data_IF_105910704626
#
_entry.id   IF_105910704626
#
_cell.length_a   1.000
_cell.length_b   1.000
_cell.length_c   1.000
_cell.angle_alpha   90.00
_cell.angle_beta   90.00
_cell.angle_gamma   90.00
#
_symmetry.space_group_name_H-M   'P 1'
#
loop_
_entity.id
_entity.type
_entity.pdbx_description
1 polymer ?
#
# COMPACT_ATOMS: atom_id res chain seq x y z
N UNK A 1 26.45 42.78 62.90
CA UNK A 1 26.44 41.22 63.31
C UNK A 1 27.46 41.06 62.10
N UNK A 2 29.00 40.79 61.97
CA UNK A 2 29.21 40.14 62.63
C UNK A 2 29.74 38.47 62.68
N UNK A 3 30.51 37.92 61.04
CA UNK A 3 31.61 37.20 61.21
C UNK A 3 31.44 36.07 61.56
N UNK A 4 32.52 35.38 60.87
CA UNK A 4 32.20 34.30 59.79
C UNK A 4 32.52 32.71 60.43
N UNK A 5 33.48 31.83 59.63
CA UNK A 5 34.23 30.34 59.82
C UNK A 5 33.49 29.52 59.31
N UNK A 6 33.40 28.44 58.26
CA UNK A 6 34.56 27.45 58.48
C UNK A 6 34.18 25.91 59.64
N UNK A 7 33.90 25.02 58.16
CA UNK A 7 34.62 24.04 58.66
C UNK A 7 34.48 22.78 56.93
N UNK A 8 35.50 23.15 56.83
CA UNK A 8 36.22 22.03 55.17
C UNK A 8 36.32 20.56 55.70
N UNK A 9 35.66 19.53 55.15
CA UNK A 9 36.13 18.45 55.07
C UNK A 9 36.95 17.95 53.39
N UNK A 10 37.73 18.30 52.69
CA UNK A 10 38.72 17.60 51.56
C UNK A 10 38.87 15.96 52.07
N UNK A 11 38.85 14.88 51.26
CA UNK A 11 39.79 13.74 50.75
C UNK A 11 39.08 13.33 49.57
N UNK A 12 38.95 13.35 48.45
CA UNK A 12 40.27 13.26 47.41
C UNK A 12 39.78 11.68 47.02
N UNK A 13 39.71 11.63 45.27
CA UNK A 13 40.01 10.45 44.64
C UNK A 13 39.45 10.85 43.47
N UNK A 14 40.09 11.06 42.39
CA UNK A 14 40.28 11.14 40.91
C UNK A 14 38.90 11.79 40.16
N UNK A 15 39.53 12.99 39.78
CA UNK A 15 39.19 12.94 37.73
C UNK A 15 40.59 13.02 37.41
N UNK A 16 40.57 11.80 36.47
CA UNK A 16 41.04 11.65 35.00
C UNK A 16 40.05 12.15 33.64
N UNK A 17 40.42 12.96 33.71
CA UNK A 17 40.87 13.73 31.64
C UNK A 17 40.67 12.77 31.29
N UNK A 18 39.52 12.97 30.81
CA UNK A 18 38.55 12.15 29.37
C UNK A 18 37.12 12.77 28.81
N UNK A 19 37.16 13.35 27.52
CA UNK A 19 35.59 13.39 27.21
C UNK A 19 35.06 11.99 27.47
N UNK A 20 34.04 11.86 28.18
CA UNK A 20 33.20 11.06 28.19
C UNK A 20 31.85 10.97 26.98
N UNK A 21 32.66 10.77 25.79
CA UNK A 21 31.95 9.78 24.76
C UNK A 21 31.23 9.04 25.54
N UNK A 22 29.77 9.62 26.42
CA UNK A 22 28.59 8.60 26.39
C UNK A 22 28.41 8.13 24.82
N UNK A 23 29.21 7.03 24.49
CA UNK A 23 28.45 6.28 23.65
C UNK A 23 27.04 5.15 24.17
N UNK A 24 26.28 6.79 24.53
CA UNK A 24 24.49 5.86 24.50
C UNK A 24 24.70 4.38 23.78
N UNK A 25 24.63 3.84 24.06
CA UNK A 25 23.57 2.33 23.43
C UNK A 25 22.86 2.73 22.54
N UNK A 26 22.85 3.14 21.43
CA UNK A 26 21.95 3.28 19.97
C UNK A 26 21.33 1.68 20.40
N UNK A 27 20.31 1.89 21.52
CA UNK A 27 19.12 0.66 21.53
C UNK A 27 18.87 0.45 20.72
N UNK A 28 19.72 -0.08 19.35
CA UNK A 28 19.31 -1.56 18.26
C UNK A 28 18.50 -1.75 18.84
N UNK A 29 17.22 -1.19 19.40
CA UNK A 29 15.88 -1.72 19.16
C UNK A 29 15.77 -2.66 18.26
N UNK A 30 16.46 -4.01 17.65
CA UNK A 30 16.76 -5.17 16.95
C UNK A 30 15.40 -5.64 17.16
N UNK A 31 14.61 -5.03 16.77
CA UNK A 31 13.12 -5.67 16.93
C UNK A 31 12.80 -6.41 15.50
N UNK A 32 13.53 -8.27 15.92
CA UNK A 32 13.10 -9.07 15.53
C UNK A 32 11.55 -9.23 15.64
N UNK A 33 10.80 -8.44 15.83
CA UNK A 33 9.37 -8.79 15.41
C UNK A 33 9.73 -8.96 14.01
N UNK A 34 8.95 -10.33 13.72
CA UNK A 34 8.54 -10.57 12.52
C UNK A 34 8.01 -9.38 11.86
N UNK A 35 8.35 -8.53 11.02
CA UNK A 35 8.10 -7.62 10.33
C UNK A 35 6.68 -8.49 9.42
N UNK A 36 5.64 -8.26 9.97
CA UNK A 36 4.16 -8.54 8.78
C UNK A 36 4.27 -8.14 8.36
N UNK A 37 4.11 -8.98 7.12
CA UNK A 37 3.98 -8.25 5.90
C UNK A 37 3.48 -7.00 5.40
N UNK A 38 3.62 -5.93 5.20
CA UNK A 38 2.66 -4.67 5.34
C UNK A 38 1.52 -4.51 4.40
N UNK A 39 0.87 -5.66 3.65
CA UNK A 39 -0.35 -5.82 3.64
C UNK A 39 -0.83 -7.42 3.80
N UNK A 40 -0.32 -8.02 4.92
CA UNK A 40 -1.00 -9.12 5.46
C UNK A 40 -2.15 -8.88 6.21
N UNK A 41 -3.36 -9.99 5.65
CA UNK A 41 -4.68 -9.99 5.56
C UNK A 41 -5.61 -9.18 4.46
N UNK A 42 -4.53 -8.50 3.69
CA UNK A 42 -5.68 -7.67 2.84
C UNK A 42 -6.11 -8.60 1.73
N UNK A 43 -7.45 -8.40 1.09
CA UNK A 43 -7.35 -8.74 0.31
C UNK A 43 -8.07 -7.73 -0.80
N UNK A 44 -7.53 -8.04 -2.08
CA UNK A 44 -7.32 -7.33 -3.02
C UNK A 44 -8.04 -7.88 -4.46
N UNK A 45 -9.30 -7.48 -4.40
CA UNK A 45 -9.93 -8.10 -5.95
C UNK A 45 -9.46 -7.35 -7.63
N UNK A 46 -9.06 -8.39 -8.40
CA UNK A 46 -8.51 -7.34 -10.03
C UNK A 46 -9.84 -8.20 -10.73
N UNK A 47 -9.87 -7.38 -11.96
CA UNK A 47 -10.65 -7.79 -12.98
C UNK A 47 -10.05 -8.83 -14.19
N UNK A 48 -10.85 -10.20 -13.35
CA UNK A 48 -9.93 -11.03 -14.27
C UNK A 48 -10.71 -11.59 -15.44
N UNK A 49 -12.55 -11.55 -15.56
CA UNK A 49 -13.24 -11.66 -16.63
C UNK A 49 -14.24 -10.45 -16.39
N UNK A 50 -14.79 -10.03 -18.14
CA UNK A 50 -15.73 -9.07 -17.94
C UNK A 50 -17.12 -9.67 -18.53
N UNK A 51 -17.87 -9.45 -17.62
CA UNK A 51 -19.08 -9.04 -18.13
C UNK A 51 -19.99 -8.12 -18.66
N UNK A 52 -20.75 -8.58 -19.95
CA UNK A 52 -21.53 -8.09 -21.33
C UNK A 52 -22.15 -8.73 -21.39
N UNK A 53 -22.99 -7.94 -21.81
CA UNK A 53 -24.62 -8.41 -22.31
C UNK A 53 -24.70 -9.72 -21.61
N UNK A 54 -24.43 -10.68 -20.17
CA UNK A 54 -24.05 -11.75 -19.52
C UNK A 54 -23.62 -12.90 -19.90
N UNK A 55 -22.51 -12.00 -21.33
CA UNK A 55 -21.35 -13.41 -21.25
C UNK A 55 -20.33 -12.77 -20.87
N UNK A 56 -19.57 -13.58 -20.05
CA UNK A 56 -18.59 -13.34 -19.74
C UNK A 56 -17.01 -13.47 -20.46
N UNK A 57 -16.20 -12.85 -20.77
CA UNK A 57 -14.87 -12.54 -21.30
C UNK A 57 -13.71 -12.98 -20.29
N UNK A 58 -12.72 -13.36 -21.13
CA UNK A 58 -11.64 -13.26 -19.91
C UNK A 58 -10.61 -12.10 -20.46
N UNK A 59 -9.94 -11.72 -19.44
CA UNK A 59 -9.41 -10.47 -19.22
C UNK A 59 -7.73 -10.53 -20.04
N UNK A 60 -7.60 -10.24 -20.81
CA UNK A 60 -5.79 -10.04 -21.23
C UNK A 60 -5.42 -9.57 -20.56
N UNK A 61 -4.98 -9.53 -19.95
CA UNK A 61 -3.93 -8.27 -18.69
C UNK A 61 -2.19 -8.12 -19.03
N UNK A 62 -2.08 -6.86 -18.79
CA UNK A 62 -0.10 -6.76 -19.40
C UNK A 62 0.57 -7.36 -18.63
N UNK A 63 2.04 -7.59 -19.02
CA UNK A 63 2.67 -8.07 -18.42
C UNK A 63 2.91 -7.29 -17.16
N UNK A 64 3.14 -5.44 -16.86
CA UNK A 64 3.20 -4.83 -16.36
C UNK A 64 2.26 -4.95 -14.98
N UNK A 65 1.21 -5.20 -15.44
CA UNK A 65 0.17 -5.28 -14.29
C UNK A 65 0.40 -6.61 -13.46
N UNK A 66 0.40 -7.70 -14.48
CA UNK A 66 0.60 -9.25 -13.87
C UNK A 66 1.91 -8.94 -12.40
N UNK A 67 3.02 -8.28 -12.85
CA UNK A 67 4.03 -7.76 -12.17
C UNK A 67 3.73 -7.56 -11.13
N UNK A 68 2.69 -6.02 -11.01
CA UNK A 68 2.40 -5.59 -10.12
C UNK A 68 1.39 -6.25 -9.02
N UNK A 69 0.95 -7.40 -9.54
CA UNK A 69 -0.22 -8.24 -8.67
C UNK A 69 0.41 -8.96 -7.75
N UNK A 70 2.04 -9.98 -8.77
CA UNK A 70 3.33 -10.01 -8.00
C UNK A 70 3.49 -9.68 -6.55
N UNK A 71 4.06 -8.60 -7.15
CA UNK A 71 4.29 -7.39 -6.14
C UNK A 71 3.64 -7.32 -4.72
N UNK A 72 2.25 -7.11 -4.55
CA UNK A 72 1.39 -7.12 -4.00
C UNK A 72 1.16 -8.71 -2.93
N UNK A 73 1.16 -9.61 -4.12
CA UNK A 73 1.18 -11.31 -3.39
C UNK A 73 2.51 -11.11 -2.36
N UNK A 74 3.51 -10.43 -3.03
CA UNK A 74 4.63 -10.58 -2.65
C UNK A 74 5.15 -9.91 -0.89
N UNK A 75 4.45 -8.44 -1.18
CA UNK A 75 4.03 -8.00 0.07
C UNK A 75 2.56 -8.74 1.23
N UNK A 76 2.18 -9.94 0.71
CA UNK A 76 1.52 -10.60 1.48
C UNK A 76 -0.12 -10.32 1.29
N UNK A 77 -0.41 -9.92 0.39
CA UNK A 77 -1.53 -9.38 0.49
C UNK A 77 -2.49 -10.89 -0.77
N UNK A 78 -3.95 -11.09 -0.11
CA UNK A 78 -4.54 -11.79 -1.23
C UNK A 78 -5.41 -11.24 -2.00
N UNK A 79 -4.24 -12.05 -3.09
CA UNK A 79 -4.67 -10.99 -4.57
C UNK A 79 -6.05 -12.12 -5.17
N UNK A 80 -7.32 -11.42 -5.85
CA UNK A 80 -8.18 -12.45 -5.96
C UNK A 80 -8.78 -12.09 -7.06
N UNK A 81 -9.50 -13.36 -8.17
CA UNK A 81 -9.62 -12.66 -9.38
C UNK A 81 -11.13 -12.24 -9.05
N UNK A 82 -11.95 -11.60 -10.11
CA UNK A 82 -13.05 -11.08 -9.92
C UNK A 82 -13.83 -10.80 -11.21
N UNK A 83 -14.95 -10.54 -11.17
CA UNK A 83 -15.91 -10.29 -12.68
C UNK A 83 -16.04 -8.77 -12.49
N UNK A 84 -15.88 -8.25 -13.43
CA UNK A 84 -16.03 -6.82 -13.66
C UNK A 84 -17.04 -6.39 -14.62
N UNK A 85 -18.23 -5.52 -14.34
CA UNK A 85 -19.55 -5.25 -15.06
C UNK A 85 -19.17 -4.41 -16.13
N UNK A 86 -19.09 -4.44 -17.72
CA UNK A 86 -19.10 -3.41 -18.66
C UNK A 86 -20.38 -3.17 -19.09
N UNK A 87 -21.22 -2.47 -18.49
CA UNK A 87 -22.05 -1.78 -19.37
C UNK A 87 -21.91 -1.25 -20.79
N UNK A 88 -22.68 -1.67 -21.46
CA UNK A 88 -22.68 -1.35 -23.45
C UNK A 88 -23.08 0.25 -23.41
N UNK A 89 -23.56 1.11 -22.50
CA UNK A 89 -23.71 2.31 -22.23
C UNK A 89 -23.18 3.37 -20.99
N UNK A 90 -22.00 3.87 -21.00
CA UNK A 90 -21.46 4.37 -20.06
C UNK A 90 -22.60 5.30 -18.93
N UNK A 91 -23.66 5.43 -19.41
CA UNK A 91 -24.88 6.33 -18.49
C UNK A 91 -25.54 5.48 -17.75
N UNK A 92 -25.52 4.30 -17.13
CA UNK A 92 -26.56 3.32 -16.69
C UNK A 92 -26.29 3.13 -15.37
N UNK A 93 -26.10 4.61 -14.90
CA UNK A 93 -26.10 4.24 -13.37
C UNK A 93 -27.09 4.49 -13.14
N UNK A 94 -27.74 3.40 -12.78
CA UNK A 94 -29.01 2.80 -12.26
C UNK A 94 -29.12 3.07 -10.65
N UNK A 95 -29.71 4.28 -10.37
CA UNK A 95 -29.33 4.13 -8.58
C UNK A 95 -30.14 2.46 -7.83
N UNK A 96 -30.69 2.43 -8.41
CA UNK A 96 -31.29 0.73 -8.50
C UNK A 96 -30.54 -0.20 -8.04
N UNK A 97 -28.97 -0.33 -8.94
CA UNK A 97 -28.43 -1.14 -9.53
C UNK A 97 -26.94 -0.71 -8.19
N UNK A 98 -27.06 -1.44 -6.82
CA UNK A 98 -25.98 -0.71 -6.27
C UNK A 98 -24.90 -1.08 -6.87
N UNK A 99 -23.67 0.13 -6.64
CA UNK A 99 -22.59 0.60 -6.89
C UNK A 99 -21.34 -0.73 -7.38
N UNK A 100 -20.91 -0.83 -8.61
CA UNK A 100 -20.32 -2.27 -8.63
C UNK A 100 -19.11 -2.60 -7.50
N UNK A 101 -18.32 -1.62 -7.33
CA UNK A 101 -17.51 -1.61 -6.56
C UNK A 101 -17.84 -2.16 -5.13
N UNK A 102 -19.12 -1.23 -4.34
CA UNK A 102 -19.93 -1.84 -3.20
C UNK A 102 -20.02 -3.34 -3.45
N UNK A 103 -20.45 -3.94 -3.84
CA UNK A 103 -20.85 -5.13 -4.28
C UNK A 103 -19.75 -6.46 -4.54
N UNK A 104 -18.97 -5.84 -5.14
CA UNK A 104 -17.54 -6.44 -5.75
C UNK A 104 -16.45 -6.88 -4.00
N UNK A 105 -16.50 -6.07 -3.28
CA UNK A 105 -16.39 -5.45 -1.89
C UNK A 105 -16.71 -6.36 -0.99
N UNK A 106 -18.01 -6.22 -1.05
CA UNK A 106 -19.24 -7.13 -0.17
C UNK A 106 -18.85 -8.17 -0.39
N UNK A 107 -19.18 -9.04 -1.26
CA UNK A 107 -19.44 -10.24 -1.99
C UNK A 107 -18.43 -10.98 -1.85
N UNK A 108 -16.76 -10.63 -2.17
CA UNK A 108 -15.15 -11.42 -1.95
C UNK A 108 -14.92 -10.73 -0.41
N UNK A 109 -15.38 -9.84 0.28
CA UNK A 109 -14.90 -9.21 1.32
C UNK A 109 -13.78 -8.64 1.25
N UNK A 110 -13.60 -8.10 -0.01
CA UNK A 110 -12.30 -7.02 -0.28
C UNK A 110 -12.25 -6.17 0.48
N UNK A 111 -10.86 -5.48 0.53
CA UNK A 111 -10.19 -4.23 1.07
C UNK A 111 -9.96 -2.91 0.22
N UNK A 112 -9.38 -3.48 -1.60
CA UNK A 112 -9.88 -2.89 -2.58
C UNK A 112 -10.08 -3.78 -3.77
N UNK A 113 -10.13 -2.96 -4.52
CA UNK A 113 -10.10 -3.54 -6.09
C UNK A 113 -9.26 -2.81 -6.78
N UNK A 114 -8.21 -3.60 -7.79
CA UNK A 114 -7.54 -2.72 -8.60
C UNK A 114 -7.21 -4.15 -10.14
N UNK A 115 -6.76 -2.85 -10.80
CA UNK A 115 -7.48 -2.28 -12.40
C UNK A 115 -6.03 -2.00 -13.04
N UNK A 116 -5.65 -2.29 -14.00
CA UNK A 116 -4.59 -1.50 -15.46
C UNK A 116 -5.11 -0.20 -15.78
N UNK A 117 -4.68 0.28 -15.64
CA UNK A 117 -4.74 2.35 -16.51
C UNK A 117 -5.12 1.72 -17.81
N UNK A 118 -4.89 0.51 -18.38
CA UNK A 118 -5.67 0.32 -19.82
C UNK A 118 -7.44 -0.24 -20.09
N UNK A 119 -7.67 -0.58 -18.92
CA UNK A 119 -8.68 -2.15 -18.44
C UNK A 119 -9.82 -0.57 -18.54
N UNK A 120 -10.66 -1.12 -19.03
CA UNK A 120 -12.69 -0.62 -18.46
C UNK A 120 -12.79 -0.96 -17.38
N UNK A 121 -12.57 -1.75 -16.43
CA UNK A 121 -12.79 -2.20 -15.63
C UNK A 121 -12.97 -1.22 -13.84
N UNK A 122 -13.80 -1.21 -13.64
CA UNK A 122 -14.43 -0.27 -12.36
C UNK A 122 -13.97 1.42 -12.77
N UNK A 123 -13.64 1.77 -13.40
CA UNK A 123 -13.10 3.38 -13.75
C UNK A 123 -14.20 4.53 -14.16
N UNK A 124 -15.42 4.04 -14.18
CA UNK A 124 -16.78 4.56 -14.09
C UNK A 124 -17.26 4.83 -13.07
N UNK A 125 -16.37 4.42 -11.87
CA UNK A 125 -17.38 4.93 -10.89
C UNK A 125 -16.65 5.68 -9.95
N UNK A 126 -15.04 6.20 -10.31
CA UNK A 126 -14.50 7.12 -9.50
C UNK A 126 -15.44 8.49 -9.90
N UNK A 127 -15.87 8.75 -10.52
CA UNK A 127 -17.01 9.98 -11.16
C UNK A 127 -17.80 10.06 -10.18
N UNK A 128 -18.13 9.24 -9.51
CA UNK A 128 -19.82 8.84 -8.19
C UNK A 128 -18.95 8.94 -6.96
N UNK A 129 -18.02 9.47 -6.70
CA UNK A 129 -17.43 9.68 -5.18
C UNK A 129 -17.04 8.10 -4.62
N UNK A 130 -16.60 7.51 -4.92
CA UNK A 130 -15.98 6.83 -4.59
C UNK A 130 -13.92 6.71 -4.58
N UNK A 131 -13.49 6.23 -3.58
CA UNK A 131 -11.91 6.61 -3.95
C UNK A 131 -11.25 5.95 -4.75
N UNK A 132 -10.52 6.46 -5.51
CA UNK A 132 -9.70 5.64 -6.36
C UNK A 132 -8.13 6.49 -6.30
N UNK A 133 -7.40 6.05 -6.31
CA UNK A 133 -5.54 6.02 -6.33
C UNK A 133 -4.74 5.48 -7.48
N UNK A 134 -4.14 6.42 -8.23
CA UNK A 134 -3.13 6.06 -9.10
C UNK A 134 -2.01 6.19 -8.73
N UNK A 135 -1.59 4.43 -9.12
CA UNK A 135 -0.02 4.56 -8.74
C UNK A 135 1.04 4.28 -10.49
N UNK A 136 1.77 5.16 -10.65
CA UNK A 136 2.76 4.83 -11.99
C UNK A 136 4.38 4.46 -11.43
N UNK A 137 4.65 3.02 -11.95
CA UNK A 137 6.18 3.09 -11.93
C UNK A 137 6.21 2.65 -13.30
N UNK A 138 7.66 2.77 -13.40
CA UNK A 138 8.46 2.00 -14.83
C UNK A 138 8.57 0.48 -14.80
N UNK A 139 8.12 -0.34 -15.27
CA UNK A 139 8.95 -1.59 -15.62
C UNK A 139 10.22 -1.79 -16.02
N UNK A 140 11.33 -2.07 -15.03
CA UNK A 140 12.67 -1.75 -15.57
C UNK A 140 13.37 -2.50 -15.97
N UNK A 141 12.52 -4.06 -16.28
CA UNK A 141 12.73 -4.93 -17.72
C UNK A 141 12.41 -4.16 -19.07
N UNK A 142 11.27 -3.85 -19.22
CA UNK A 142 11.43 -3.36 -20.28
C UNK A 142 11.22 -1.54 -20.37
N UNK A 143 11.31 -0.98 -19.94
CA UNK A 143 10.96 0.38 -19.10
C UNK A 143 9.51 1.42 -19.77
N UNK A 144 9.14 0.13 -19.63
CA UNK A 144 6.71 0.54 -20.14
C UNK A 144 6.54 1.20 -18.60
N UNK A 145 6.12 2.21 -19.03
CA UNK A 145 4.85 2.98 -18.09
C UNK A 145 4.19 2.08 -17.52
N UNK A 146 3.95 1.24 -16.34
CA UNK A 146 2.89 0.62 -15.68
C UNK A 146 2.13 1.62 -14.79
N UNK A 147 0.75 2.02 -15.25
CA UNK A 147 -0.45 2.22 -14.72
C UNK A 147 -1.15 1.84 -13.81
N UNK A 148 -1.16 1.77 -12.52
CA UNK A 148 -2.27 1.01 -11.95
C UNK A 148 -3.24 2.07 -10.89
N UNK A 149 -4.33 1.18 -10.59
CA UNK A 149 -5.78 2.15 -10.34
C UNK A 149 -6.01 1.01 -9.20
N UNK A 150 -5.81 1.56 -7.23
CA UNK A 150 -6.53 0.84 -6.68
C UNK A 150 -7.87 1.67 -6.63
N UNK A 151 -9.12 0.99 -5.81
CA UNK A 151 -9.85 1.62 -5.96
C UNK A 151 -10.94 1.15 -4.46
N UNK A 152 -11.72 1.71 -3.94
CA UNK A 152 -12.13 1.11 -2.06
C UNK A 152 -13.63 1.45 -2.69
N UNK A 153 -14.23 1.32 -1.41
CA UNK A 153 -15.54 1.43 -0.80
C UNK A 153 -15.83 2.65 -0.46
N UNK A 154 -16.83 3.21 -0.63
CA UNK A 154 -17.15 5.08 0.04
C UNK A 154 -16.39 4.90 1.21
N UNK A 155 -16.15 4.28 2.14
CA UNK A 155 -15.75 4.18 3.48
C UNK A 155 -14.21 4.04 3.41
N UNK A 156 -13.59 3.21 2.14
CA UNK A 156 -12.38 2.56 2.34
C UNK A 156 -11.25 3.93 1.86
N UNK A 157 -11.41 5.00 2.05
CA UNK A 157 -10.24 6.13 1.55
C UNK A 157 -9.06 6.02 2.38
N UNK A 158 -9.15 5.86 3.71
CA UNK A 158 -8.19 6.00 4.61
C UNK A 158 -7.05 4.86 4.72
N UNK A 159 -7.94 3.74 4.47
CA UNK A 159 -7.66 2.61 4.03
C UNK A 159 -6.60 2.36 2.11
N UNK A 160 -7.30 2.81 1.47
CA UNK A 160 -6.78 2.90 0.31
C UNK A 160 -5.48 4.13 0.45
N UNK A 161 -5.45 4.52 1.03
CA UNK A 161 -4.35 5.55 1.13
C UNK A 161 -3.01 4.64 1.63
N UNK A 162 -2.84 4.29 3.20
CA UNK A 162 -2.07 3.20 3.25
C UNK A 162 -1.52 1.94 2.37
N UNK A 163 -2.47 1.25 1.74
CA UNK A 163 -2.74 0.68 0.23
C UNK A 163 -1.46 1.11 -0.27
N UNK A 164 -1.87 2.39 -0.90
CA UNK A 164 -0.94 2.92 -2.09
C UNK A 164 0.40 2.90 -1.79
N UNK A 165 0.48 3.75 -0.28
CA UNK A 165 2.05 3.86 0.42
C UNK A 165 2.85 2.61 0.61
N UNK A 166 2.18 1.88 0.95
CA UNK A 166 2.79 0.67 1.47
C UNK A 166 2.83 0.10 -0.21
N UNK A 167 2.41 -0.39 -0.97
CA UNK A 167 2.33 -0.34 -2.32
C UNK A 167 3.75 0.16 -3.40
N UNK A 168 3.95 1.58 -2.76
CA UNK A 168 4.92 2.28 -3.50
C UNK A 168 6.17 2.01 -2.59
N UNK A 169 6.36 1.86 -1.46
CA UNK A 169 7.29 0.79 -0.51
C UNK A 169 7.80 -0.14 -1.08
N UNK A 170 7.29 -1.15 -1.89
CA UNK A 170 7.57 -2.78 -2.32
C UNK A 170 7.96 -2.05 -3.73
N UNK A 171 7.42 -1.65 -4.09
CA UNK A 171 8.12 -1.60 -5.77
C UNK A 171 9.82 -0.41 -5.51
N UNK A 172 9.62 0.38 -4.58
CA UNK A 172 11.02 1.01 -4.14
C UNK A 172 11.92 0.15 -3.38
N UNK A 173 11.60 -0.97 -3.03
CA UNK A 173 12.75 -2.04 -2.23
C UNK A 173 12.99 -2.93 -3.60
N UNK A 174 12.34 -3.24 -4.38
CA UNK A 174 12.51 -3.96 -5.65
C UNK A 174 13.24 -3.38 -6.48
N UNK A 175 12.76 -2.04 -6.69
CA UNK A 175 14.26 -1.40 -7.51
C UNK A 175 15.28 -1.18 -7.27
N UNK A 176 15.29 -1.07 -5.89
CA UNK A 176 16.66 -0.99 -5.11
C UNK A 176 17.47 -1.91 -5.08
N UNK A 177 16.34 -3.09 -4.88
CA UNK A 177 17.55 -4.46 -5.07
C UNK A 177 18.45 -4.96 -6.68
N UNK A 178 17.60 -4.63 -7.37
CA UNK A 178 17.64 -4.44 -8.91
C UNK A 178 19.35 -3.71 -9.55
N UNK A 179 19.10 -2.79 -8.72
CA UNK A 179 20.08 -1.86 -8.63
C UNK A 179 21.80 -2.57 -7.82
N UNK A 180 21.84 -3.30 -7.05
CA UNK A 180 22.79 -3.45 -6.21
C UNK A 180 22.94 -4.72 -7.02
#
# INVERSE_FOLDING_TARGET
MRDPSLSLIALSGLDPEGPVMAEVPLVMESDALKVRPALADWRIGFADEYLRDGVLEAVEHSNGFLLALEVLRASGADVLPVVAQLPDTPEQFSLTSGNEIDKRVSEHRLDALVSDGQSPAFHGFCKTGYPGVCQIFNDELHGTRVVLWFYGARWARDSLSVLARVYQQAMQARAGMSAR
#
